data_IF_671914014049
#
_entry.id   IF_671914014049
#
_cell.length_a   1.000
_cell.length_b   1.000
_cell.length_c   1.000
_cell.angle_alpha   90.00
_cell.angle_beta   90.00
_cell.angle_gamma   90.00
#
_symmetry.space_group_name_H-M   'P 1'
#
loop_
_entity.id
_entity.type
_entity.pdbx_description
1 polymer ?
#
# COMPACT_ATOMS: atom_id res chain seq x y z
N UNK A 1 3.28 3.65 -15.48
CA UNK A 1 2.69 4.73 -14.49
C UNK A 1 3.83 5.33 -13.68
N UNK A 2 3.57 4.95 -12.00
CA UNK A 2 4.20 5.57 -10.99
C UNK A 2 5.82 5.08 -11.54
N UNK A 3 6.35 4.59 -11.66
CA UNK A 3 7.70 3.87 -12.28
C UNK A 3 7.99 4.85 -13.89
N UNK A 4 7.18 5.35 -14.51
CA UNK A 4 7.84 6.00 -15.85
C UNK A 4 7.78 7.04 -15.73
N UNK A 5 7.19 7.78 -14.37
CA UNK A 5 7.37 9.69 -14.34
C UNK A 5 8.50 9.74 -13.60
N UNK A 6 9.35 10.21 -14.28
CA UNK A 6 11.00 10.56 -13.73
C UNK A 6 11.00 11.66 -12.71
N UNK A 7 10.15 12.43 -12.31
CA UNK A 7 9.59 13.40 -11.45
C UNK A 7 9.25 13.17 -10.07
N UNK A 8 9.16 10.82 -9.75
CA UNK A 8 8.97 11.04 -8.74
C UNK A 8 9.74 10.22 -7.98
N UNK A 9 10.34 10.61 -7.28
CA UNK A 9 11.30 10.52 -5.68
C UNK A 9 10.25 10.02 -4.61
N UNK A 10 11.39 9.46 -3.76
CA UNK A 10 11.38 8.62 -2.22
C UNK A 10 10.70 9.92 -1.97
N UNK A 11 10.75 11.09 -1.59
CA UNK A 11 10.19 12.39 -1.15
C UNK A 11 9.36 12.93 -1.37
N UNK A 12 8.35 12.34 -2.64
CA UNK A 12 7.09 13.21 -3.67
C UNK A 12 6.13 13.50 -2.62
N UNK A 13 5.32 13.81 -2.61
CA UNK A 13 3.96 14.34 -2.07
C UNK A 13 3.02 13.53 -2.87
N UNK A 14 1.83 12.74 -2.54
CA UNK A 14 0.88 12.39 -3.11
C UNK A 14 0.12 13.70 -3.72
N UNK A 15 -0.02 14.74 -2.90
CA UNK A 15 -0.34 16.00 -3.56
C UNK A 15 -0.13 16.69 -4.79
N UNK A 16 0.96 16.14 -5.36
CA UNK A 16 2.02 16.62 -5.99
C UNK A 16 1.72 15.76 -7.75
N UNK A 17 1.75 14.32 -6.73
CA UNK A 17 1.69 13.51 -8.27
C UNK A 17 0.22 13.21 -8.51
N UNK A 18 -0.71 13.45 -7.73
CA UNK A 18 -2.17 13.85 -7.87
C UNK A 18 -2.46 14.25 -9.22
N UNK A 19 -2.12 15.65 -8.88
CA UNK A 19 -2.05 16.91 -10.04
C UNK A 19 -1.71 16.47 -11.41
N UNK A 20 -0.27 15.57 -11.67
CA UNK A 20 0.40 15.46 -12.55
C UNK A 20 -0.41 14.43 -13.37
N UNK A 21 -1.11 12.90 -13.03
CA UNK A 21 -1.34 12.13 -12.90
C UNK A 21 -2.55 11.93 -13.67
N UNK A 22 -3.88 13.43 -13.04
CA UNK A 22 -5.08 13.05 -13.93
C UNK A 22 -5.25 12.66 -14.96
N UNK A 23 -4.73 13.40 -15.93
CA UNK A 23 -4.82 13.14 -17.37
C UNK A 23 -4.41 11.69 -17.67
N UNK A 24 -3.80 10.47 -16.58
CA UNK A 24 -3.26 9.54 -17.49
C UNK A 24 -4.33 8.19 -17.21
N UNK A 25 -4.68 7.77 -18.13
CA UNK A 25 -5.69 6.80 -18.60
C UNK A 25 -5.80 5.43 -17.49
N UNK A 26 -4.31 5.10 -16.93
CA UNK A 26 -4.00 4.13 -15.88
C UNK A 26 -4.40 4.61 -14.82
N UNK A 27 -4.44 6.18 -14.87
CA UNK A 27 -5.14 6.75 -12.88
C UNK A 27 -6.14 6.71 -13.27
N UNK A 28 -6.94 7.10 -14.27
CA UNK A 28 -8.23 7.26 -14.58
C UNK A 28 -9.47 5.48 -14.39
N UNK A 29 -8.57 4.32 -14.35
CA UNK A 29 -9.04 3.43 -14.51
C UNK A 29 -9.06 2.63 -13.26
N UNK A 30 -8.34 3.34 -11.91
CA UNK A 30 -8.54 2.77 -10.86
C UNK A 30 -9.36 3.79 -9.85
N UNK A 31 -10.94 3.52 -10.03
CA UNK A 31 -11.88 4.62 -9.11
C UNK A 31 -11.48 4.65 -8.01
N UNK A 32 -10.94 4.01 -6.95
CA UNK A 32 -11.06 4.29 -5.50
C UNK A 32 -9.51 5.09 -5.59
N UNK A 33 -9.95 6.36 -4.72
CA UNK A 33 -8.97 7.47 -4.17
C UNK A 33 -8.06 7.17 -3.11
N UNK A 34 -8.33 6.19 -2.17
CA UNK A 34 -7.46 5.41 -1.34
C UNK A 34 -6.79 4.53 -2.16
N UNK A 35 -7.05 3.61 -3.07
CA UNK A 35 -6.52 2.64 -3.64
C UNK A 35 -5.33 3.44 -4.17
N UNK A 36 -5.26 4.18 -5.04
CA UNK A 36 -4.22 4.89 -6.05
C UNK A 36 -3.35 5.65 -4.73
N UNK A 37 -3.97 6.09 -3.25
CA UNK A 37 -2.88 6.70 -2.60
C UNK A 37 -2.02 5.57 -1.98
N UNK A 38 -2.55 4.11 -1.92
CA UNK A 38 -1.59 3.27 -1.28
C UNK A 38 -0.76 2.87 -2.27
N UNK A 39 -1.21 2.30 -2.88
CA UNK A 39 0.14 2.20 -4.21
C UNK A 39 0.98 3.27 -4.42
N UNK A 40 0.80 4.27 -4.56
CA UNK A 40 1.67 5.72 -4.01
C UNK A 40 2.69 5.70 -2.83
N UNK A 41 1.68 4.71 -1.77
CA UNK A 41 2.69 4.96 -0.84
C UNK A 41 3.40 3.68 -0.44
N UNK A 42 3.29 2.35 -1.21
CA UNK A 42 3.82 1.00 -1.83
C UNK A 42 4.99 1.60 -2.60
N UNK A 43 4.74 2.51 -3.67
CA UNK A 43 5.96 2.95 -4.64
C UNK A 43 7.37 3.53 -3.78
N UNK A 44 6.82 4.72 -3.07
CA UNK A 44 7.68 5.66 -2.45
C UNK A 44 8.58 4.64 -1.19
N UNK A 45 7.74 3.47 -0.84
CA UNK A 45 8.21 2.56 0.26
C UNK A 45 9.41 2.13 -0.09
N UNK A 46 8.86 1.31 -1.38
CA UNK A 46 10.28 0.31 -2.27
C UNK A 46 11.02 1.34 -2.65
N UNK A 47 11.22 2.51 -3.14
CA UNK A 47 11.62 3.35 -3.35
C UNK A 47 13.06 3.28 -2.30
N UNK A 48 12.15 3.80 -1.19
CA UNK A 48 13.09 4.06 0.40
C UNK A 48 14.11 2.95 0.65
N UNK A 49 13.29 1.63 0.04
CA UNK A 49 13.74 0.51 0.94
C UNK A 49 15.12 0.20 -0.44
N UNK A 50 14.79 0.50 -2.07
CA UNK A 50 16.22 -0.16 -2.86
C UNK A 50 17.19 0.93 -2.26
N UNK A 51 17.05 1.89 -2.20
CA UNK A 51 18.11 2.96 -1.80
C UNK A 51 18.80 2.41 -0.32
N UNK A 52 17.68 2.05 0.58
CA UNK A 52 18.68 1.40 1.75
C UNK A 52 19.57 0.15 1.24
N UNK A 53 19.10 -0.49 0.51
CA UNK A 53 20.34 -1.62 -0.26
C UNK A 53 21.20 -1.22 -0.94
N UNK A 54 20.69 -0.36 -1.53
CA UNK A 54 21.98 -0.38 -2.48
C UNK A 54 22.91 0.76 -1.53
N UNK A 55 22.60 1.73 -0.38
CA UNK A 55 23.74 2.19 0.91
C UNK A 55 24.50 0.94 1.46
N UNK A 56 23.59 -0.16 1.59
CA UNK A 56 24.10 -1.10 2.49
C UNK A 56 24.97 -2.59 1.78
N UNK A 57 24.43 -2.36 0.44
CA UNK A 57 25.71 -2.68 -1.16
C UNK A 57 26.95 -2.66 -0.85
N UNK A 58 26.77 -1.16 -0.96
CA UNK A 58 27.89 -0.24 -1.45
C UNK A 58 29.11 -0.19 0.01
N UNK A 59 28.50 -0.09 1.10
CA UNK A 59 29.40 -0.18 2.27
C UNK A 59 29.97 -1.65 1.91
N UNK A 60 29.15 -2.82 1.73
CA UNK A 60 30.05 -3.90 2.15
C UNK A 60 30.77 -4.16 0.91
N UNK A 61 30.83 -3.36 -0.23
CA UNK A 61 31.65 -3.61 -1.19
C UNK A 61 33.06 -2.29 -1.38
N UNK A 62 32.86 -1.98 -0.40
CA UNK A 62 33.84 -0.91 0.00
C UNK A 62 34.58 -1.26 1.23
N UNK A 63 34.27 -1.86 2.13
CA UNK A 63 34.71 -2.76 2.98
C UNK A 63 35.59 -3.91 2.60
N UNK A 64 35.21 -4.64 1.86
CA UNK A 64 36.16 -5.62 1.02
C UNK A 64 37.00 -4.97 -0.13
N UNK A 65 36.54 -4.11 -0.28
CA UNK A 65 37.85 -3.04 -1.24
C UNK A 65 38.74 -2.39 -0.25
N UNK A 66 38.58 -2.42 0.45
CA UNK A 66 39.42 -1.99 1.85
C UNK A 66 40.11 -2.80 2.71
N UNK A 67 39.58 -4.00 2.98
CA UNK A 67 40.09 -5.33 2.68
C UNK A 67 41.51 -5.79 1.64
N UNK A 68 40.97 -5.52 0.25
CA UNK A 68 42.01 -6.41 -0.64
C UNK A 68 43.06 -5.54 -0.80
N UNK A 69 43.16 -3.96 -0.43
CA UNK A 69 44.05 -3.10 -0.22
C UNK A 69 44.93 -3.31 1.23
N UNK A 70 44.05 -3.56 2.03
CA UNK A 70 45.41 -3.76 2.99
C UNK A 70 45.83 -5.36 2.96
N UNK A 71 45.43 -6.25 2.14
CA UNK A 71 46.20 -7.22 1.98
C UNK A 71 47.53 -7.36 0.77
N UNK A 72 46.96 -6.73 -0.28
CA UNK A 72 48.11 -6.24 -1.07
C UNK A 72 49.68 -5.14 -0.17
N UNK A 73 49.16 -4.21 0.60
CA UNK A 73 50.33 -3.50 1.21
C UNK A 73 50.95 -4.43 2.39
N UNK A 74 50.02 -5.47 2.99
CA UNK A 74 50.53 -6.38 3.50
C UNK A 74 51.75 -7.32 2.58
N UNK A 75 51.45 -7.60 1.86
CA UNK A 75 52.52 -8.26 0.69
C UNK A 75 53.15 -7.54 0.01
N UNK A 76 53.30 -6.46 -0.07
CA UNK A 76 54.42 -5.65 -0.45
C UNK A 76 55.33 -5.20 0.63
N UNK A 77 54.78 -5.20 1.56
CA UNK A 77 55.60 -4.63 3.13
C UNK A 77 56.99 -6.24 3.16
N UNK A 78 56.02 -7.55 3.16
CA UNK A 78 56.67 -8.81 3.00
C UNK A 78 57.89 -8.66 1.91
N UNK A 79 57.70 -8.19 0.86
CA UNK A 79 58.18 -8.14 -0.50
C UNK A 79 59.68 -7.64 -0.45
N UNK A 80 59.34 -5.90 0.28
CA UNK A 80 59.81 -5.24 0.26
C UNK A 80 61.38 -5.65 1.25
N UNK A 81 60.38 -6.36 2.52
CA UNK A 81 61.44 -7.48 3.31
C UNK A 81 62.76 -7.99 2.92
N UNK A 82 62.24 -8.96 2.43
CA UNK A 82 62.91 -10.26 1.68
C UNK A 82 63.94 -9.25 0.74
N UNK A 83 63.39 -8.54 0.29
CA UNK A 83 64.67 -7.58 -1.12
C UNK A 83 65.19 -6.58 -0.43
N UNK A 84 65.44 -6.37 0.94
CA UNK A 84 66.38 -5.37 2.01
C UNK A 84 67.11 -6.45 2.41
N UNK A 85 66.76 -7.90 2.52
CA UNK A 85 67.78 -9.34 3.09
C UNK A 85 68.61 -9.90 2.35
N UNK A 86 68.32 -9.58 0.95
CA UNK A 86 68.91 -9.61 -0.51
C UNK A 86 70.02 -8.72 -0.36
N UNK A 87 70.06 -8.07 -0.24
CA UNK A 87 70.67 -6.63 -0.64
C UNK A 87 71.60 -6.09 0.65
N UNK A 88 71.55 -6.44 1.14
CA UNK A 88 72.69 -6.45 2.71
C UNK A 88 73.73 -7.80 2.20
N UNK A 89 73.39 -8.50 1.53
CA UNK A 89 74.68 -10.06 1.08
C UNK A 89 75.61 -9.25 -0.19
N UNK A 90 74.96 -8.26 -0.90
CA UNK A 90 75.45 -7.96 -2.07
C UNK A 90 76.44 -6.72 -2.05
N UNK A 91 76.72 -5.95 -0.97
CA UNK A 91 76.92 -5.01 -0.33
C UNK A 91 78.18 -4.81 0.20
N UNK A 92 79.16 -5.73 -0.19
CA UNK A 92 80.73 -5.42 0.08
C UNK A 92 81.46 -5.62 -0.84
N UNK A 93 81.55 -5.64 -1.64
CA UNK A 93 82.56 -4.88 -3.23
C UNK A 93 82.05 -4.15 -4.32
N UNK A 94 83.37 -3.12 -4.31
CA UNK A 94 83.16 -2.35 -5.44
C UNK A 94 82.97 -0.72 -5.14
N UNK A 95 83.96 -0.51 -4.20
CA UNK A 95 84.32 1.15 -4.47
C UNK A 95 85.00 1.42 -5.45
N UNK A 96 85.42 2.19 -6.47
CA UNK A 96 85.88 2.75 -7.15
C UNK A 96 86.24 3.25 -8.59
N UNK A 97 86.04 4.74 -8.51
CA UNK A 97 87.15 5.63 -9.68
C UNK A 97 85.27 5.98 -10.95
N UNK A 98 85.48 7.50 -10.47
CA UNK A 98 86.03 8.47 -11.13
C UNK A 98 85.01 9.13 -11.94
N UNK A 99 84.95 10.31 -11.82
CA UNK A 99 85.10 11.65 -12.49
C UNK A 99 83.82 12.43 -13.35
N UNK A 100 83.67 13.51 -12.90
CA UNK A 100 83.78 14.98 -13.24
C UNK A 100 82.53 15.40 -14.33
N UNK A 101 81.70 15.88 -14.14
CA UNK A 101 81.39 17.18 -14.82
C UNK A 101 80.28 18.20 -14.23
N UNK A 102 80.07 19.92 -13.76
CA UNK A 102 79.24 20.27 -14.59
C UNK A 102 78.41 20.75 -12.96
N UNK A 103 78.66 21.39 -11.81
CA UNK A 103 77.67 22.59 -11.15
C UNK A 103 76.93 23.98 -11.61
N UNK A 104 76.58 24.11 -12.66
CA UNK A 104 75.63 25.69 -12.56
C UNK A 104 74.08 25.17 -13.20
N UNK A 105 73.24 25.20 -12.09
CA UNK A 105 71.90 25.49 -12.85
C UNK A 105 70.82 25.01 -11.80
N UNK A 106 71.06 24.17 -10.99
CA UNK A 106 69.66 23.30 -10.44
C UNK A 106 69.31 23.78 -8.66
N UNK A 107 69.78 24.89 -8.05
CA UNK A 107 70.01 25.63 -6.93
C UNK A 107 68.99 26.38 -7.03
N UNK A 108 67.62 27.38 -8.29
CA UNK A 108 66.82 27.73 -8.20
C UNK A 108 65.65 27.06 -8.29
N UNK A 109 65.97 25.63 -8.93
CA UNK A 109 64.67 24.52 -9.61
C UNK A 109 64.47 23.72 -8.13
N UNK A 110 65.30 23.39 -7.24
CA UNK A 110 65.43 22.53 -6.26
C UNK A 110 64.76 23.09 -4.86
N UNK A 111 64.80 24.06 -5.24
CA UNK A 111 64.02 25.83 -3.73
C UNK A 111 62.06 25.81 -4.15
N UNK A 112 62.03 25.79 -5.56
CA UNK A 112 60.68 25.67 -6.35
C UNK A 112 60.25 24.68 -6.06
N UNK A 113 60.74 23.31 -6.25
CA UNK A 113 60.31 22.05 -6.42
C UNK A 113 59.97 21.69 -5.10
N UNK A 114 60.62 22.21 -4.17
CA UNK A 114 60.08 21.82 -2.35
C UNK A 114 58.84 22.16 -1.96
N UNK A 115 58.61 23.90 -2.59
CA UNK A 115 57.99 24.69 -2.12
C UNK A 115 56.94 24.20 -2.75
N UNK A 116 56.59 23.65 -4.15
CA UNK A 116 55.63 22.74 -4.78
C UNK A 116 55.31 21.24 -4.45
N UNK A 117 55.99 20.31 -3.77
CA UNK A 117 55.61 19.68 -3.36
C UNK A 117 55.19 20.01 -1.24
N UNK A 118 55.85 20.74 -1.12
CA UNK A 118 54.90 21.26 0.33
C UNK A 118 53.54 21.96 0.15
N UNK A 119 52.91 22.69 -0.84
CA UNK A 119 51.95 23.08 -1.33
C UNK A 119 50.76 21.96 -1.91
N UNK A 120 51.51 20.83 -2.82
CA UNK A 120 50.63 19.85 -2.83
C UNK A 120 50.46 18.94 -1.43
N UNK A 121 51.72 18.78 -0.85
CA UNK A 121 50.79 17.88 0.43
C UNK A 121 49.87 18.54 1.38
N UNK A 122 50.09 19.91 1.22
CA UNK A 122 48.96 20.94 2.00
C UNK A 122 47.87 20.83 1.61
N UNK A 123 47.80 20.53 0.12
CA UNK A 123 46.35 20.71 -0.47
C UNK A 123 46.19 19.40 -0.68
N UNK A 124 46.88 18.30 -0.42
CA UNK A 124 45.94 16.68 -0.10
C UNK A 124 45.61 16.47 1.46
N UNK A 125 46.16 17.48 2.17
CA UNK A 125 45.66 17.22 3.28
C UNK A 125 44.18 17.86 3.86
N UNK A 126 44.53 19.06 3.04
CA UNK A 126 43.45 19.86 3.12
C UNK A 126 41.81 19.15 2.14
N UNK A 127 42.22 18.76 0.92
CA UNK A 127 41.25 17.61 0.44
C UNK A 127 40.92 16.30 1.15
N UNK A 128 41.72 15.83 2.15
CA UNK A 128 41.44 14.57 2.80
C UNK A 128 40.47 15.10 4.18
N UNK A 129 41.25 16.03 4.87
CA UNK A 129 39.89 16.79 5.92
C UNK A 129 39.16 17.57 5.56
N UNK A 130 38.93 18.34 4.63
CA UNK A 130 37.70 18.45 3.82
C UNK A 130 36.15 16.88 3.70
N UNK A 131 37.27 15.84 2.93
CA UNK A 131 36.52 14.81 3.19
C UNK A 131 36.12 13.90 4.61
N UNK A 132 37.32 14.21 5.00
CA UNK A 132 36.80 13.76 6.53
C UNK A 132 35.56 14.61 7.41
N UNK A 133 35.34 15.78 7.23
CA UNK A 133 34.59 17.04 7.82
C UNK A 133 33.47 16.53 7.12
N UNK A 134 33.31 16.00 5.41
CA UNK A 134 31.87 15.94 4.48
C UNK A 134 31.44 14.75 5.66
N UNK A 135 32.54 13.80 5.37
CA UNK A 135 31.77 12.50 5.97
C UNK A 135 31.27 12.41 7.69
N UNK A 136 32.33 13.22 8.24
CA UNK A 136 31.42 13.41 9.34
C UNK A 136 29.89 14.08 9.97
N UNK A 137 29.89 14.91 8.85
CA UNK A 137 28.77 16.25 8.83
C UNK A 137 27.57 14.91 8.20
N UNK A 138 28.27 14.07 7.02
CA UNK A 138 26.83 13.11 6.64
C UNK A 138 26.62 12.34 7.81
N UNK A 139 27.67 11.40 8.67
CA UNK A 139 27.14 10.79 10.06
C UNK A 139 26.34 11.17 10.87
N UNK A 140 26.57 12.83 11.18
CA UNK A 140 25.76 13.33 11.97
C UNK A 140 24.58 13.84 11.21
N UNK A 141 24.47 14.15 9.94
CA UNK A 141 23.16 13.77 9.80
C UNK A 141 22.04 12.86 9.56
N UNK A 142 23.05 11.77 9.23
CA UNK A 142 22.03 10.19 9.26
C UNK A 142 21.67 10.02 10.44
N UNK A 143 22.44 10.27 11.54
CA UNK A 143 22.19 10.30 13.16
C UNK A 143 21.05 10.68 13.50
N UNK A 144 21.46 12.45 13.07
CA UNK A 144 19.98 13.17 13.87
C UNK A 144 18.80 12.89 13.16
N UNK A 145 18.53 12.30 11.82
CA UNK A 145 17.42 11.65 11.49
C UNK A 145 17.01 10.41 11.66
N UNK A 146 17.91 9.79 11.88
CA UNK A 146 17.79 8.43 13.30
C UNK A 146 16.68 8.49 14.95
N UNK A 147 17.67 9.24 14.81
CA UNK A 147 17.21 9.70 15.95
C UNK A 147 15.80 10.46 16.53
N UNK A 148 15.40 11.26 15.32
CA UNK A 148 14.01 12.05 15.52
C UNK A 148 12.87 10.92 15.03
N UNK A 149 13.41 10.22 13.86
CA UNK A 149 12.40 8.61 13.68
C UNK A 149 12.17 8.17 14.86
N UNK A 150 13.17 7.48 15.54
CA UNK A 150 13.43 7.11 17.01
C UNK A 150 12.51 7.88 17.76
N UNK A 151 12.72 9.30 17.93
CA UNK A 151 11.77 9.62 18.93
C UNK A 151 10.35 9.58 18.66
N UNK A 152 10.10 9.85 17.31
CA UNK A 152 8.53 9.99 16.70
C UNK A 152 8.03 8.53 17.06
N UNK A 153 8.69 8.29 16.95
CA UNK A 153 8.36 6.18 17.42
C UNK A 153 7.78 6.17 18.45
N UNK A 154 8.55 6.31 19.36
CA UNK A 154 7.77 6.17 20.83
C UNK A 154 7.01 6.96 20.77
N UNK A 155 7.45 8.32 20.64
CA UNK A 155 5.87 9.06 21.09
C UNK A 155 4.55 8.43 20.06
N UNK A 156 4.60 7.91 18.82
CA UNK A 156 3.51 7.58 18.61
C UNK A 156 2.90 6.06 19.31
N UNK A 157 4.00 5.17 19.78
CA UNK A 157 3.73 3.85 20.68
C UNK A 157 2.67 4.30 21.60
N UNK A 158 3.62 6.07 22.52
CA UNK A 158 2.64 6.68 23.41
C UNK A 158 1.14 6.80 23.67
N UNK A 159 1.38 7.72 22.25
CA UNK A 159 -0.44 7.64 21.61
C UNK A 159 -1.34 6.14 21.47
N UNK A 160 -0.83 5.34 20.81
CA UNK A 160 -1.35 3.98 20.37
C UNK A 160 -1.68 3.32 22.02
N UNK A 161 -0.83 3.38 22.63
CA UNK A 161 -1.03 2.33 23.85
C UNK A 161 -2.36 3.24 25.05
N UNK A 162 -2.23 5.14 24.44
CA UNK A 162 -3.01 5.94 25.34
C UNK A 162 -5.10 5.63 24.20
N UNK A 163 -4.48 5.48 22.94
CA UNK A 163 -5.84 4.98 21.92
C UNK A 163 -6.34 3.31 22.90
N UNK A 164 -5.31 2.69 23.02
CA UNK A 164 -5.61 0.99 23.28
C UNK A 164 -6.03 1.15 24.42
N UNK A 165 -5.72 1.65 25.69
CA UNK A 165 -6.53 2.19 27.29
C UNK A 165 -8.13 2.73 27.04
N UNK A 166 -8.20 3.73 25.97
CA UNK A 166 -8.99 4.12 26.24
C UNK A 166 -10.72 2.98 25.29
N UNK A 167 -10.12 2.66 24.43
CA UNK A 167 -10.52 1.82 23.44
C UNK A 167 -11.02 0.83 24.52
N UNK A 168 -10.54 0.04 25.05
CA UNK A 168 -10.44 -0.99 26.27
C UNK A 168 -11.58 -0.13 27.27
N UNK A 169 -11.37 0.41 27.88
CA UNK A 169 -12.39 1.78 28.43
C UNK A 169 -13.99 1.42 28.05
N UNK A 170 -14.07 2.04 26.43
CA UNK A 170 -15.02 1.92 25.57
C UNK A 170 -15.92 0.82 25.86
N UNK A 171 -15.05 -0.02 25.51
CA UNK A 171 -15.47 -1.54 25.17
C UNK A 171 -16.32 -2.17 26.61
N UNK A 172 -15.75 -1.96 27.95
CA UNK A 172 -16.08 -2.31 28.90
C UNK A 172 -17.21 -1.41 29.63
N UNK A 173 -17.03 0.28 29.15
CA UNK A 173 -18.37 0.59 30.03
C UNK A 173 -19.63 1.16 28.72
N UNK A 174 -19.18 1.21 27.68
CA UNK A 174 -20.03 1.94 26.44
C UNK A 174 -20.45 0.62 25.94
N UNK A 175 -21.65 -0.26 26.52
CA UNK A 175 -22.27 -1.14 25.63
C UNK A 175 -23.14 -1.02 24.91
N UNK A 176 -24.26 0.46 24.89
CA UNK A 176 -24.94 0.77 24.30
C UNK A 176 -24.85 2.05 23.42
N UNK A 177 -25.51 1.42 21.95
CA UNK A 177 -24.81 2.33 20.92
C UNK A 177 -25.84 3.61 20.69
N UNK A 178 -26.87 3.80 21.73
CA UNK A 178 -27.65 5.12 21.82
C UNK A 178 -26.95 6.13 22.77
N UNK A 179 -26.00 5.53 22.92
CA UNK A 179 -25.34 6.58 24.51
C UNK A 179 -24.98 7.69 24.11
N UNK A 180 -24.94 8.97 24.21
CA UNK A 180 -24.25 10.24 23.84
C UNK A 180 -23.30 10.34 24.45
N UNK A 181 -22.41 11.05 23.81
CA UNK A 181 -20.87 11.75 23.93
C UNK A 181 -20.94 12.11 25.64
N UNK A 182 -21.49 13.20 26.19
CA UNK A 182 -21.71 13.71 26.78
C UNK A 182 -22.28 13.19 28.18
N UNK A 183 -22.56 11.85 27.74
CA UNK A 183 -23.35 10.79 29.47
C UNK A 183 -22.56 9.44 28.95
N UNK A 184 -21.87 9.17 28.33
CA UNK A 184 -20.45 8.19 28.31
C UNK A 184 -18.70 9.05 28.83
N UNK A 185 -18.85 10.29 28.65
CA UNK A 185 -18.03 10.66 28.98
C UNK A 185 -18.31 11.29 30.93
N UNK A 186 -19.10 11.49 31.34
CA UNK A 186 -19.53 11.58 32.69
C UNK A 186 -19.54 9.72 32.88
N UNK A 187 -19.44 9.46 32.86
CA UNK A 187 -19.34 7.67 33.39
C UNK A 187 -17.83 7.35 33.20
N UNK A 188 -17.17 7.43 31.99
CA UNK A 188 -15.60 7.39 31.93
C UNK A 188 -14.77 7.88 32.87
N UNK A 189 -15.22 8.82 32.89
CA UNK A 189 -14.45 10.00 34.23
C UNK A 189 -14.45 9.41 34.97
N UNK A 190 -15.17 8.62 35.75
CA UNK A 190 -15.44 8.06 36.83
C UNK A 190 -14.43 6.77 37.16
N UNK A 191 -13.70 6.07 36.07
CA UNK A 191 -13.22 5.36 35.96
C UNK A 191 -11.50 5.29 36.09
N UNK A 192 -10.80 4.98 37.09
CA UNK A 192 -9.19 5.51 36.99
C UNK A 192 -8.35 5.32 35.53
N UNK A 193 -8.65 4.38 35.03
CA UNK A 193 -8.39 4.51 33.27
C UNK A 193 -8.67 5.09 32.37
N UNK A 194 -9.15 6.32 33.38
CA UNK A 194 -9.52 7.69 32.20
C UNK A 194 -8.57 8.30 32.04
N UNK A 195 -7.62 8.36 33.09
CA UNK A 195 -6.17 9.29 33.34
C UNK A 195 -5.17 8.42 32.27
N UNK A 196 -5.30 6.60 32.42
CA UNK A 196 -4.66 6.37 31.23
C UNK A 196 -4.66 7.21 30.08
N UNK A 197 -5.51 7.32 29.42
CA UNK A 197 -5.73 7.77 28.15
C UNK A 197 -6.05 9.38 28.20
N UNK A 198 -4.65 10.37 29.13
CA UNK A 198 -4.51 11.78 29.22
C UNK A 198 -3.60 12.07 28.22
N UNK A 199 -3.20 11.38 27.43
CA UNK A 199 -2.12 11.99 26.29
C UNK A 199 -3.04 12.22 25.10
N UNK A 200 -4.51 11.66 24.84
CA UNK A 200 -5.62 12.07 24.04
C UNK A 200 -6.01 13.06 24.16
N UNK A 201 -6.41 13.92 23.48
CA UNK A 201 -6.64 15.25 23.32
C UNK A 201 -8.30 15.13 23.32
N UNK A 202 -9.38 16.17 23.61
CA UNK A 202 -10.98 15.86 23.62
C UNK A 202 -11.44 15.51 22.38
N UNK A 203 -10.81 15.80 20.99
CA UNK A 203 -11.50 15.72 19.78
C UNK A 203 -11.17 14.20 19.61
N UNK A 204 -9.54 14.15 19.64
CA UNK A 204 -9.91 12.17 19.49
C UNK A 204 -10.53 11.61 20.64
N UNK A 205 -10.46 11.65 21.63
CA UNK A 205 -11.29 10.69 22.24
C UNK A 205 -12.90 10.70 21.99
N UNK A 206 -13.40 11.97 21.72
CA UNK A 206 -14.67 11.98 21.16
C UNK A 206 -14.93 11.27 19.95
N UNK A 207 -14.26 11.34 18.31
CA UNK A 207 -13.76 10.63 17.68
C UNK A 207 -13.59 8.82 17.65
N UNK A 208 -12.77 8.14 18.55
CA UNK A 208 -12.84 7.23 19.45
C UNK A 208 -13.66 6.63 19.59
N UNK A 209 -14.51 7.53 20.74
CA UNK A 209 -16.60 7.31 21.14
C UNK A 209 -16.94 6.85 19.61
N UNK A 210 -17.33 8.27 19.29
CA UNK A 210 -18.33 7.91 17.98
C UNK A 210 -17.63 6.59 17.05
N UNK A 211 -16.26 6.06 16.77
CA UNK A 211 -16.21 5.16 16.45
C UNK A 211 -16.65 3.71 16.56
N UNK A 212 -16.39 3.83 18.08
CA UNK A 212 -16.92 2.68 19.37
C UNK A 212 -18.54 2.29 18.76
N UNK A 213 -18.79 3.57 19.26
CA UNK A 213 -20.75 3.42 19.09
C UNK A 213 -21.27 3.03 17.32
N UNK A 214 -20.24 3.49 16.37
CA UNK A 214 -20.66 3.38 14.69
C UNK A 214 -20.36 1.43 14.64
N UNK A 215 -18.82 1.00 15.40
CA UNK A 215 -18.51 -0.26 15.86
C UNK A 215 -19.75 -1.46 16.11
N UNK A 216 -20.10 -0.80 17.44
CA UNK A 216 -21.45 -1.25 18.11
C UNK A 216 -22.57 -1.81 17.24
N UNK A 217 -22.82 -0.47 16.31
CA UNK A 217 -24.41 -0.21 15.72
C UNK A 217 -23.80 -1.53 14.37
N UNK A 218 -22.57 -1.55 14.11
CA UNK A 218 -22.60 -2.41 12.76
C UNK A 218 -22.73 -4.37 13.56
N UNK A 219 -21.83 -3.99 14.67
CA UNK A 219 -22.14 -5.39 14.95
C UNK A 219 -24.12 -5.94 15.22
N UNK A 220 -24.03 -4.95 15.82
CA UNK A 220 -25.53 -5.27 16.34
C UNK A 220 -25.89 -5.39 14.94
N UNK A 221 -26.14 -4.62 13.70
CA UNK A 221 -27.11 -4.95 12.51
C UNK A 221 -26.17 -6.67 11.62
N UNK A 222 -25.28 -6.82 12.15
CA UNK A 222 -24.54 -7.90 11.61
C UNK A 222 -25.20 -9.48 11.58
N UNK A 223 -26.11 -9.05 13.30
CA UNK A 223 -26.51 -10.11 14.26
C UNK A 223 -27.81 -10.22 13.65
N UNK A 224 -28.15 -9.18 13.17
CA UNK A 224 -29.58 -8.83 12.91
C UNK A 224 -30.03 -9.19 11.54
N UNK A 225 -28.45 -9.02 10.59
CA UNK A 225 -28.66 -9.93 8.90
C UNK A 225 -28.54 -10.87 9.02
N UNK A 226 -27.80 -11.61 10.15
CA UNK A 226 -27.99 -13.32 10.44
C UNK A 226 -29.02 -13.47 10.57
N UNK A 227 -29.59 -13.04 11.60
CA UNK A 227 -30.82 -13.89 11.88
C UNK A 227 -31.74 -13.25 10.55
N UNK A 228 -31.62 -12.44 9.87
CA UNK A 228 -32.66 -12.41 8.57
C UNK A 228 -31.79 -13.14 7.21
N UNK A 229 -30.76 -14.14 7.29
CA UNK A 229 -30.29 -14.72 6.75
C UNK A 229 -31.31 -15.94 7.01
N UNK A 230 -30.92 -16.68 8.52
CA UNK A 230 -31.57 -18.00 8.71
C UNK A 230 -32.87 -18.17 8.89
N UNK A 231 -34.12 -17.03 8.66
CA UNK A 231 -35.24 -16.92 8.55
C UNK A 231 -35.61 -17.58 7.19
N UNK A 232 -36.09 -18.51 7.25
CA UNK A 232 -36.59 -18.64 5.52
C UNK A 232 -37.91 -18.37 4.87
N UNK A 233 -38.54 -17.20 5.93
CA UNK A 233 -39.72 -16.49 5.55
C UNK A 233 -39.40 -15.18 5.42
N UNK A 234 -38.04 -15.10 4.84
CA UNK A 234 -37.16 -13.74 4.55
C UNK A 234 -36.92 -13.82 3.22
N UNK A 235 -37.52 -13.78 2.47
CA UNK A 235 -37.62 -13.45 0.61
C UNK A 235 -37.19 -12.35 0.31
N UNK A 236 -37.10 -12.68 -1.09
CA UNK A 236 -36.77 -11.06 -1.82
C UNK A 236 -37.75 -9.93 -1.72
N UNK A 237 -39.06 -10.71 -1.88
CA UNK A 237 -39.94 -10.62 -2.14
C UNK A 237 -41.16 -10.18 -0.47
N UNK A 238 -41.01 -10.78 0.26
CA UNK A 238 -41.39 -10.73 1.37
C UNK A 238 -41.74 -9.57 2.27
N UNK A 239 -42.77 -9.31 3.15
CA UNK A 239 -43.15 -8.34 3.54
C UNK A 239 -42.44 -7.89 5.11
N UNK A 240 -42.05 -6.65 5.74
CA UNK A 240 -41.70 -6.55 7.13
C UNK A 240 -42.55 -7.26 7.98
N UNK A 241 -44.02 -7.17 8.17
CA UNK A 241 -45.28 -7.86 9.00
C UNK A 241 -45.15 -8.86 8.99
N UNK A 242 -44.59 -10.37 7.62
CA UNK A 242 -44.72 -11.52 8.17
C UNK A 242 -42.96 -12.47 8.60
N UNK A 243 -41.92 -11.44 8.43
CA UNK A 243 -40.65 -11.53 8.89
C UNK A 243 -40.37 -10.90 10.27
N UNK A 244 -41.29 -9.93 10.55
CA UNK A 244 -41.53 -9.61 12.25
C UNK A 244 -41.95 -10.43 12.76
N UNK A 245 -43.04 -11.53 12.34
CA UNK A 245 -44.03 -12.28 13.18
C UNK A 245 -42.86 -13.81 13.07
N UNK A 246 -41.70 -14.07 12.78
CA UNK A 246 -41.04 -14.97 12.81
C UNK A 246 -39.89 -14.70 13.54
N UNK A 247 -39.37 -13.55 13.63
CA UNK A 247 -38.47 -12.89 14.27
C UNK A 247 -38.59 -12.13 15.27
N UNK A 248 -39.44 -12.00 15.96
CA UNK A 248 -39.81 -11.46 17.28
C UNK A 248 -39.20 -11.68 18.36
N UNK A 249 -39.37 -13.05 18.51
CA UNK A 249 -39.08 -13.77 19.57
C UNK A 249 -37.52 -14.01 20.14
N UNK A 250 -37.10 -13.94 18.72
CA UNK A 250 -35.43 -14.12 18.95
C UNK A 250 -34.72 -13.02 19.75
N UNK A 251 -33.57 -12.96 20.29
CA UNK A 251 -33.37 -11.86 21.37
C UNK A 251 -32.01 -10.92 20.42
N UNK A 252 -31.65 -11.94 19.27
CA UNK A 252 -31.07 -10.51 18.51
C UNK A 252 -31.59 -9.41 17.84
N UNK A 253 -32.74 -9.72 17.53
CA UNK A 253 -34.41 -8.86 16.47
C UNK A 253 -34.19 -7.36 18.14
N UNK A 254 -34.98 -7.97 19.41
CA UNK A 254 -34.51 -6.77 20.80
C UNK A 254 -33.39 -6.24 20.88
N UNK A 255 -32.60 -7.29 20.67
CA UNK A 255 -31.26 -6.56 21.06
C UNK A 255 -30.06 -5.05 20.02
N UNK A 256 -30.74 -5.64 18.78
CA UNK A 256 -30.94 -4.85 17.45
C UNK A 256 -30.91 -2.91 18.10
N UNK A 257 -32.20 -2.95 18.37
CA UNK A 257 -33.62 -2.03 18.28
C UNK A 257 -34.51 -2.29 19.21
N UNK A 258 -34.89 -1.54 19.80
CA UNK A 258 -36.45 -1.07 20.51
C UNK A 258 -37.38 -0.34 19.42
N UNK A 259 -36.77 -0.19 18.69
CA UNK A 259 -37.66 0.86 17.37
C UNK A 259 -38.10 -0.06 16.42
N UNK A 260 -39.34 -0.81 16.23
CA UNK A 260 -39.95 -1.32 15.22
C UNK A 260 -39.29 -0.49 13.79
N UNK A 261 -39.64 0.51 13.52
CA UNK A 261 -39.38 1.89 12.56
C UNK A 261 -37.77 1.57 12.06
N UNK A 262 -36.80 1.31 12.88
CA UNK A 262 -35.43 0.99 12.85
C UNK A 262 -35.03 -0.25 12.44
N UNK A 263 -36.19 -1.27 12.51
CA UNK A 263 -35.31 -2.52 12.33
C UNK A 263 -36.77 -2.98 10.79
N UNK A 264 -37.70 -2.10 10.68
CA UNK A 264 -37.82 -2.36 8.93
C UNK A 264 -37.26 -1.34 8.25
N UNK A 265 -36.78 -0.27 8.63
CA UNK A 265 -35.59 0.28 7.78
C UNK A 265 -34.31 -0.50 7.22
N UNK A 266 -33.56 -1.31 8.03
CA UNK A 266 -32.72 -2.46 8.24
C UNK A 266 -33.15 -2.96 6.92
N UNK A 267 -34.48 -4.09 7.11
CA UNK A 267 -35.07 -4.77 7.14
C UNK A 267 -34.98 -5.03 5.24
N UNK A 268 -35.29 -3.62 5.25
CA UNK A 268 -35.69 -2.61 3.56
C UNK A 268 -34.54 -2.84 2.88
N UNK A 269 -32.93 -2.19 3.91
CA UNK A 269 -31.76 -2.44 3.16
C UNK A 269 -31.72 -3.56 3.25
N UNK A 270 -31.54 -4.60 3.90
CA UNK A 270 -30.59 -6.03 3.25
C UNK A 270 -31.58 -6.74 2.52
N UNK A 271 -32.93 -6.12 1.72
CA UNK A 271 -33.68 -6.97 0.96
C UNK A 271 -33.15 -6.15 -0.18
N UNK A 272 -32.99 -4.91 -0.04
CA UNK A 272 -32.60 -4.24 -1.05
C UNK A 272 -30.75 -4.76 -1.09
N UNK A 273 -30.16 -4.71 -0.28
CA UNK A 273 -28.46 -5.73 -0.32
C UNK A 273 -28.67 -6.43 -1.32
N UNK A 274 -29.36 -7.91 -1.02
CA UNK A 274 -29.42 -9.27 -1.56
C UNK A 274 -29.78 -8.93 -2.49
N UNK A 275 -30.87 -8.17 -2.90
CA UNK A 275 -31.60 -7.90 -4.65
C UNK A 275 -30.37 -7.26 -5.38
N UNK A 276 -29.39 -6.45 -5.01
CA UNK A 276 -28.23 -5.60 -5.80
C UNK A 276 -27.22 -7.56 -5.70
N UNK A 277 -26.95 -7.60 -5.23
CA UNK A 277 -26.18 -9.03 -4.66
C UNK A 277 -26.56 -9.96 -5.61
N UNK A 278 -27.91 -10.75 -5.89
CA UNK A 278 -28.97 -11.60 -6.73
C UNK A 278 -28.25 -11.18 -8.16
N UNK A 279 -28.76 -9.76 -8.26
CA UNK A 279 -28.34 -9.49 -9.94
C UNK A 279 -27.51 -9.45 -10.29
N UNK A 280 -26.30 -9.54 -9.64
CA UNK A 280 -24.59 -9.30 -9.76
C UNK A 280 -24.46 -10.09 -9.66
N UNK A 281 -24.75 -11.75 -9.06
CA UNK A 281 -24.73 -12.77 -9.42
C UNK A 281 -25.58 -13.39 -10.47
N UNK A 282 -26.45 -13.05 -11.11
CA UNK A 282 -27.16 -13.37 -12.23
C UNK A 282 -26.39 -12.91 -13.63
N UNK A 283 -25.64 -11.80 -13.63
CA UNK A 283 -24.56 -11.04 -14.83
C UNK A 283 -23.42 -12.18 -14.89
N UNK A 284 -23.10 -12.52 -13.31
CA UNK A 284 -21.40 -13.12 -13.52
C UNK A 284 -22.29 -14.45 -14.71
N UNK A 285 -23.06 -15.07 -13.76
CA UNK A 285 -23.82 -16.31 -14.10
C UNK A 285 -23.84 -15.86 -15.77
N UNK A 286 -24.75 -15.14 -16.26
CA UNK A 286 -24.56 -14.72 -18.11
C UNK A 286 -23.28 -14.99 -18.70
N UNK A 287 -22.43 -14.28 -17.92
CA UNK A 287 -21.02 -14.15 -18.53
C UNK A 287 -20.09 -15.55 -18.83
N UNK A 288 -20.61 -16.37 -17.81
CA UNK A 288 -20.38 -17.65 -17.65
C UNK A 288 -20.67 -18.62 -18.25
N UNK A 289 -21.69 -18.52 -19.03
CA UNK A 289 -22.82 -19.28 -20.18
C UNK A 289 -22.74 -19.09 -21.21
N UNK A 290 -21.05 -19.65 -21.67
CA UNK A 290 -20.48 -20.04 -22.78
C UNK A 290 -21.47 -20.27 -24.25
N UNK A 291 -22.44 -20.04 -24.05
CA UNK A 291 -23.83 -20.58 -24.92
C UNK A 291 -24.92 -19.50 -25.38
N UNK A 292 -24.41 -18.41 -24.64
CA UNK A 292 -25.07 -17.39 -25.02
C UNK A 292 -24.21 -16.40 -25.53
N UNK A 293 -24.75 -15.97 -26.73
CA UNK A 293 -23.78 -15.24 -27.50
C UNK A 293 -24.32 -14.16 -28.22
N UNK A 294 -23.81 -13.28 -29.04
CA UNK A 294 -23.97 -12.15 -29.59
C UNK A 294 -25.04 -12.56 -30.76
N UNK A 295 -25.38 -13.53 -31.25
CA UNK A 295 -26.33 -13.79 -32.02
C UNK A 295 -27.74 -14.51 -31.08
N UNK A 296 -27.77 -14.24 -29.85
CA UNK A 296 -28.55 -15.32 -29.25
C UNK A 296 -29.82 -14.36 -28.94
N UNK A 297 -29.66 -12.85 -29.43
CA UNK A 297 -30.49 -11.96 -29.47
C UNK A 297 -31.40 -12.44 -30.62
N UNK A 298 -31.26 -11.93 -31.72
CA UNK A 298 -31.65 -12.65 -32.72
C UNK A 298 -32.52 -13.71 -33.00
N UNK A 299 -31.78 -14.99 -32.44
CA UNK A 299 -32.43 -15.90 -32.13
C UNK A 299 -33.78 -16.14 -31.55
N UNK A 300 -33.17 -15.16 -30.18
CA UNK A 300 -34.91 -15.12 -29.02
C UNK A 300 -35.97 -14.45 -29.70
N UNK A 301 -35.60 -13.60 -30.77
CA UNK A 301 -36.38 -12.99 -31.59
C UNK A 301 -37.37 -13.84 -32.99
N UNK A 302 -36.41 -14.69 -33.67
CA UNK A 302 -37.40 -15.35 -34.26
C UNK A 302 -37.77 -16.76 -33.74
N UNK A 303 -37.46 -16.77 -32.40
CA UNK A 303 -37.85 -18.41 -32.22
C UNK A 303 -37.96 -18.15 -30.34
N UNK A 304 -39.47 -18.27 -30.12
CA UNK A 304 -39.74 -18.18 -28.70
C UNK A 304 -39.12 -19.84 -27.98
N UNK A 305 -38.81 -20.34 -28.51
CA UNK A 305 -38.36 -21.73 -27.99
C UNK A 305 -36.56 -21.92 -27.81
N UNK A 306 -35.70 -20.84 -27.92
CA UNK A 306 -35.15 -20.47 -27.72
C UNK A 306 -34.31 -19.76 -25.97
N UNK A 307 -35.90 -18.96 -26.12
CA UNK A 307 -35.70 -18.17 -24.85
C UNK A 307 -35.80 -19.42 -23.43
N UNK A 308 -37.17 -20.52 -23.92
CA UNK A 308 -37.16 -21.37 -22.79
C UNK A 308 -35.98 -22.56 -23.03
N UNK A 309 -35.14 -22.44 -23.72
CA UNK A 309 -33.54 -23.56 -23.79
C UNK A 309 -32.83 -22.46 -22.89
N UNK A 310 -32.66 -21.14 -23.10
CA UNK A 310 -31.83 -20.53 -22.10
C UNK A 310 -32.35 -20.47 -20.78
N UNK A 311 -33.63 -20.48 -20.47
CA UNK A 311 -33.82 -20.39 -18.84
C UNK A 311 -33.79 -21.51 -18.51
N UNK A 312 -33.95 -22.60 -19.30
CA UNK A 312 -34.00 -24.26 -18.99
C UNK A 312 -32.88 -24.36 -18.62
N UNK A 313 -31.32 -24.42 -18.83
CA UNK A 313 -30.24 -24.42 -18.89
C UNK A 313 -29.84 -23.18 -17.40
N UNK A 314 -29.69 -22.24 -17.67
CA UNK A 314 -29.98 -21.41 -15.75
C UNK A 314 -30.53 -21.97 -14.70
N UNK A 315 -31.85 -22.74 -14.49
CA UNK A 315 -32.48 -23.08 -13.72
C UNK A 315 -31.89 -24.11 -13.05
N UNK A 316 -31.02 -24.80 -13.84
CA UNK A 316 -29.67 -25.66 -12.79
C UNK A 316 -28.78 -25.12 -12.05
N UNK A 317 -28.74 -23.71 -12.17
CA UNK A 317 -27.51 -22.87 -11.21
C UNK A 317 -28.76 -22.07 -9.95
N UNK A 318 -28.49 -22.40 -8.79
CA UNK A 318 -28.45 -21.37 -7.23
C UNK A 318 -28.90 -20.11 -7.72
N UNK A 319 -27.90 -19.51 -8.18
CA UNK A 319 -28.02 -17.95 -8.49
C UNK A 319 -29.32 -17.34 -9.07
N UNK A 320 -29.60 -18.36 -10.50
CA UNK A 320 -31.24 -18.08 -11.26
C UNK A 320 -32.45 -18.16 -10.18
N UNK A 321 -32.41 -19.49 -9.17
CA UNK A 321 -33.39 -19.98 -8.46
C UNK A 321 -33.69 -18.46 -7.53
N UNK A 322 -32.37 -18.15 -7.00
CA UNK A 322 -32.20 -16.69 -6.08
C UNK A 322 -33.53 -15.87 -6.33
N UNK A 323 -33.49 -15.63 -7.66
CA UNK A 323 -34.20 -14.34 -8.43
C UNK A 323 -35.66 -14.80 -9.01
N UNK A 324 -35.77 -16.00 -8.04
CA UNK A 324 -37.21 -17.03 -8.94
C UNK A 324 -38.73 -15.98 -8.09
N UNK A 325 -37.89 -15.19 -6.88
CA UNK A 325 -38.86 -14.29 -6.39
C UNK A 325 -39.41 -12.80 -6.88
N UNK A 326 -38.85 -12.62 -8.02
CA UNK A 326 -38.76 -11.49 -8.93
C UNK A 326 -38.62 -12.27 -9.83
N UNK A 327 -39.55 -12.23 -11.14
CA UNK A 327 -39.68 -13.07 -12.23
C UNK A 327 -39.34 -12.17 -13.15
N UNK A 328 -39.99 -10.62 -12.75
CA UNK A 328 -39.78 -9.70 -14.10
C UNK A 328 -37.94 -8.89 -14.18
N UNK A 329 -37.98 -8.96 -12.95
CA UNK A 329 -36.19 -8.21 -12.88
C UNK A 329 -35.12 -9.30 -13.31
N UNK A 330 -35.66 -10.67 -13.36
CA UNK A 330 -34.71 -11.67 -13.83
C UNK A 330 -35.09 -11.82 -15.42
N UNK A 331 -36.03 -11.35 -16.11
CA UNK A 331 -35.96 -11.64 -17.28
C UNK A 331 -35.86 -10.07 -18.07
N UNK A 332 -35.79 -8.89 -17.06
CA UNK A 332 -35.45 -7.70 -17.66
C UNK A 332 -33.70 -8.21 -17.44
N UNK A 333 -33.08 -8.55 -16.86
CA UNK A 333 -31.37 -8.61 -16.82
C UNK A 333 -31.55 -9.23 -17.67
N UNK A 334 -31.85 -10.68 -18.23
CA UNK A 334 -31.52 -11.68 -19.33
C UNK A 334 -32.25 -10.71 -20.88
N UNK A 335 -32.85 -9.98 -20.99
CA UNK A 335 -33.25 -8.97 -21.82
C UNK A 335 -31.96 -8.25 -22.05
N UNK A 336 -31.78 -7.40 -20.83
CA UNK A 336 -30.74 -6.08 -21.07
C UNK A 336 -29.32 -7.15 -21.26
N UNK A 337 -29.30 -8.19 -21.21
CA UNK A 337 -27.96 -8.75 -21.19
C UNK A 337 -27.43 -9.09 -22.79
N UNK A 338 -28.73 -9.52 -23.19
CA UNK A 338 -28.92 -10.46 -25.00
C UNK A 338 -28.60 -9.26 -25.72
N UNK A 339 -29.33 -7.87 -25.34
CA UNK A 339 -29.18 -6.83 -26.73
C UNK A 339 -27.74 -6.24 -26.26
N UNK A 340 -27.38 -5.91 -24.64
CA UNK A 340 -26.05 -5.63 -24.85
C UNK A 340 -24.66 -6.43 -25.44
N UNK A 341 -24.61 -7.83 -25.44
CA UNK A 341 -23.80 -8.79 -26.14
C UNK A 341 -24.76 -8.69 -28.07
N UNK A 342 -25.63 -8.84 -28.71
CA UNK A 342 -25.61 -7.96 -30.02
C UNK A 342 -25.25 -6.60 -30.10
N UNK A 343 -25.23 -5.54 -29.49
CA UNK A 343 -24.73 -4.32 -29.49
C UNK A 343 -23.01 -4.50 -29.63
N UNK A 344 -22.33 -5.74 -28.66
CA UNK A 344 -20.79 -5.69 -28.26
C UNK A 344 -20.64 -5.97 -29.52
N UNK A 345 -20.94 -7.01 -30.22
CA UNK A 345 -20.99 -8.06 -31.14
C UNK A 345 -19.75 -9.34 -31.17
N UNK A 346 -19.69 -10.03 -31.95
CA UNK A 346 -18.39 -11.26 -31.54
C UNK A 346 -17.24 -10.93 -31.26
N UNK A 347 -16.86 -11.00 -30.14
CA UNK A 347 -15.40 -11.13 -29.17
C UNK A 347 -14.51 -10.71 -29.96
N UNK A 348 -13.95 -9.97 -30.04
CA UNK A 348 -12.19 -9.11 -30.72
C UNK A 348 -11.30 -10.46 -30.84
N UNK A 349 -10.99 -10.88 -32.06
CA UNK A 349 -10.38 -12.34 -32.63
C UNK A 349 -8.84 -11.68 -31.84
N UNK A 350 -8.49 -13.18 -30.74
CA UNK A 350 -7.03 -12.75 -29.61
C UNK A 350 -6.50 -11.96 -30.02
N UNK A 351 -6.08 -12.01 -31.39
CA UNK A 351 -5.18 -11.11 -32.74
C UNK A 351 -5.48 -9.46 -32.48
N UNK A 352 -6.10 -8.80 -32.41
CA UNK A 352 -6.60 -7.96 -32.17
C UNK A 352 -6.58 -6.69 -31.28
N UNK A 353 -4.81 -6.62 -31.05
CA UNK A 353 -4.33 -5.34 -30.51
C UNK A 353 -5.14 -4.27 -30.35
N UNK A 354 -5.66 -3.78 -28.66
CA UNK A 354 -6.38 -2.70 -28.57
C UNK A 354 -6.48 -1.14 -29.82
N UNK A 355 -7.45 -1.05 -29.95
CA UNK A 355 -7.58 0.28 -31.50
C UNK A 355 -6.75 1.43 -30.45
N UNK A 356 -6.71 1.58 -28.93
CA UNK A 356 -5.82 3.11 -28.00
C UNK A 356 -4.57 3.12 -29.26
N UNK A 357 -4.10 1.62 -30.03
CA UNK A 357 -2.67 2.01 -30.69
C UNK A 357 -2.39 2.39 -32.12
N UNK A 358 -3.74 2.67 -32.31
CA UNK A 358 -3.43 3.54 -34.27
C UNK A 358 -3.55 5.10 -34.03
N UNK A 359 -3.23 5.69 -32.89
CA UNK A 359 -4.20 7.10 -32.77
C UNK A 359 -2.49 7.85 -32.23
N UNK A 360 -1.49 7.18 -33.03
CA UNK A 360 -0.26 8.51 -33.26
C UNK A 360 -0.01 8.35 -34.56
N UNK A 361 0.00 8.77 -35.35
CA UNK A 361 0.50 9.26 -36.56
C UNK A 361 -0.28 9.53 -37.38
N UNK A 362 -0.89 10.85 -37.87
CA UNK A 362 -1.16 11.87 -38.36
C UNK A 362 -1.04 13.10 -37.84
#
# INVERSE_FOLDING_TARGET
MLKETPDIDRHTRWSEVKKKMDSDPRYKAVESSLQREDWFREHIKRLKEERKREKEGGRSSREERKERKEKESRKERSSKSRKSEEKENSKEKEEEEDNEMDVDGEVEDEESAKEREEKEAQEKQARVEASLREREKEVQRTLAVHLRDRDTEREHHKHDEAVQHFNALLADLVRNCELGWREAKRQLRKDHRWELASLLDREEKEKLFNAHIEQLTQKKKEKFRELLNETPECTLSSSWKEVRKAIKEDPRYSKFSSSDRKCEREFKEYIKDKLVAAKADLHELLQETKLITHKSNALVEENESHTKEIEEMLEKDKRWLVLGHVPDDRRDILRQYLLDLEKRGPPPPPTACDPSRRSINK
#
